data_IF_477275983644
#
_entry.id   IF_477275983644
#
_cell.length_a   1.000
_cell.length_b   1.000
_cell.length_c   1.000
_cell.angle_alpha   90.00
_cell.angle_beta   90.00
_cell.angle_gamma   90.00
#
_symmetry.space_group_name_H-M   'P 1'
#
loop_
_entity.id
_entity.type
_entity.pdbx_description
1 polymer ?
#
# COMPACT_ATOMS: atom_id res chain seq x y z
N UNK A 1 -14.90 -19.42 19.11
CA UNK A 1 -15.30 -18.79 17.75
C UNK A 1 -15.22 -17.08 18.07
N UNK A 2 -14.10 -16.59 17.56
CA UNK A 2 -13.79 -14.89 18.08
C UNK A 2 -14.88 -14.47 16.83
N UNK A 3 -15.71 -13.17 17.56
CA UNK A 3 -16.68 -12.60 17.18
C UNK A 3 -16.09 -12.08 15.98
N UNK A 4 -15.41 -11.65 15.22
CA UNK A 4 -14.84 -10.83 13.86
C UNK A 4 -14.88 -9.59 14.08
N UNK A 5 -16.65 -8.92 14.07
CA UNK A 5 -16.58 -7.86 14.73
C UNK A 5 -16.39 -7.41 15.87
N UNK A 6 -16.12 -7.78 16.46
CA UNK A 6 -15.56 -7.54 18.31
C UNK A 6 -14.55 -7.68 18.34
N UNK A 7 -14.05 -8.60 17.83
CA UNK A 7 -12.52 -8.37 17.60
C UNK A 7 -11.66 -6.38 16.72
N UNK A 8 -12.62 -6.70 15.50
CA UNK A 8 -11.94 -4.65 15.01
C UNK A 8 -13.19 -4.18 15.83
N UNK A 9 -13.60 -3.86 16.43
CA UNK A 9 -14.23 -2.74 16.98
C UNK A 9 -13.23 -2.63 18.38
N UNK A 10 -12.67 -3.50 19.15
CA UNK A 10 -11.67 -4.22 19.96
C UNK A 10 -9.96 -3.24 19.36
N UNK A 11 -9.58 -3.66 18.77
CA UNK A 11 -8.95 -3.07 17.46
C UNK A 11 -8.82 -1.74 17.54
N UNK A 12 -10.05 -1.50 16.63
CA UNK A 12 -9.93 0.14 16.43
C UNK A 12 -10.16 1.22 17.77
N UNK A 13 -10.75 0.41 18.45
CA UNK A 13 -10.99 1.72 20.05
C UNK A 13 -9.34 1.58 20.64
N UNK A 14 -8.73 0.26 20.67
CA UNK A 14 -7.21 0.70 21.34
C UNK A 14 -6.74 1.57 20.47
N UNK A 15 -6.74 1.50 19.24
CA UNK A 15 -5.39 2.27 17.94
C UNK A 15 -6.25 3.61 18.55
N UNK A 16 -7.36 4.06 18.74
CA UNK A 16 -7.69 5.51 18.71
C UNK A 16 -7.65 6.07 20.54
N UNK A 17 -7.28 5.04 21.03
CA UNK A 17 -7.36 5.74 22.71
C UNK A 17 -5.82 5.34 23.00
N UNK A 18 -4.81 4.89 21.84
CA UNK A 18 -3.20 4.66 22.03
C UNK A 18 -2.39 5.81 20.94
N UNK A 19 -3.12 5.58 20.01
CA UNK A 19 -2.70 6.27 18.71
C UNK A 19 -3.11 7.26 17.46
N UNK A 20 -4.18 8.03 18.44
CA UNK A 20 -5.24 8.81 17.18
C UNK A 20 -4.43 9.70 16.68
N UNK A 21 -3.18 10.37 17.46
CA UNK A 21 -2.19 11.10 16.84
C UNK A 21 -1.54 10.64 15.58
N UNK A 22 -1.30 9.49 15.63
CA UNK A 22 -0.41 9.07 14.21
C UNK A 22 -1.52 8.61 13.53
N UNK A 23 -2.43 8.07 13.80
CA UNK A 23 -3.80 7.68 12.71
C UNK A 23 -3.74 9.10 11.76
N UNK A 24 -3.91 10.20 12.35
CA UNK A 24 -4.35 11.10 12.34
C UNK A 24 -3.32 12.11 11.20
N UNK A 25 -2.05 11.79 11.38
CA UNK A 25 -1.18 12.54 10.54
C UNK A 25 -0.76 11.65 9.79
N UNK A 26 -1.17 10.15 9.22
CA UNK A 26 -0.77 9.48 8.34
C UNK A 26 -2.42 9.92 7.41
N UNK A 27 -3.03 9.76 7.68
CA UNK A 27 -3.87 9.99 7.17
C UNK A 27 -4.31 11.61 6.50
N UNK A 28 -3.79 12.41 7.10
CA UNK A 28 -3.72 14.34 6.49
C UNK A 28 -2.31 14.11 5.91
N UNK A 29 -1.43 13.06 5.62
CA UNK A 29 0.02 13.83 5.20
C UNK A 29 0.51 12.36 3.85
N UNK A 30 0.06 11.52 4.88
CA UNK A 30 0.73 10.20 4.17
C UNK A 30 -0.24 9.30 2.79
N UNK A 31 -1.37 8.95 3.58
CA UNK A 31 -2.28 7.50 3.18
C UNK A 31 -3.64 8.92 2.18
N UNK A 32 -3.25 9.72 1.98
CA UNK A 32 -4.18 11.23 1.41
C UNK A 32 -4.77 10.30 -0.05
N UNK A 33 -6.12 10.76 -0.39
CA UNK A 33 -6.45 10.60 -1.76
C UNK A 33 -5.64 11.15 -2.84
N UNK A 34 -4.82 12.17 -2.99
CA UNK A 34 -3.93 13.02 -2.95
C UNK A 34 -2.45 12.31 -4.33
N UNK A 35 -2.44 11.86 -3.01
CA UNK A 35 -0.90 11.01 -2.95
C UNK A 35 -1.35 9.65 -3.45
N UNK A 36 -2.10 9.13 -3.69
CA UNK A 36 -2.81 8.02 -3.92
C UNK A 36 -2.56 7.93 -5.51
N UNK A 37 -3.59 8.86 -6.23
CA UNK A 37 -3.67 9.25 -7.21
C UNK A 37 -2.82 10.04 -8.31
N UNK A 38 -1.74 10.84 -7.71
CA UNK A 38 -0.68 10.91 -8.08
C UNK A 38 0.62 9.72 -7.98
N UNK A 39 0.83 9.19 -7.38
CA UNK A 39 1.51 7.74 -7.53
C UNK A 39 0.45 6.69 -8.58
N UNK A 40 -0.61 6.52 -8.63
CA UNK A 40 -1.12 5.92 -10.10
C UNK A 40 -0.92 6.41 -11.39
N UNK A 41 -0.93 8.26 -11.17
CA UNK A 41 -0.87 8.81 -12.17
C UNK A 41 1.11 8.96 -12.85
N UNK A 42 1.90 8.52 -12.18
CA UNK A 42 3.44 8.62 -12.17
C UNK A 42 3.43 7.34 -12.87
N UNK A 43 2.62 5.88 -12.14
CA UNK A 43 2.91 4.87 -13.08
C UNK A 43 2.80 4.73 -14.02
N UNK A 44 1.37 5.14 -14.51
CA UNK A 44 0.98 5.20 -15.81
C UNK A 44 1.24 5.62 -16.89
N UNK A 45 2.16 6.49 -16.67
CA UNK A 45 3.13 7.05 -17.90
C UNK A 45 4.46 6.12 -17.74
N UNK A 46 4.63 5.23 -17.08
CA UNK A 46 5.66 4.05 -17.52
C UNK A 46 4.68 3.14 -18.32
N UNK A 47 4.44 2.69 -20.06
CA UNK A 47 3.92 2.05 -20.71
C UNK A 47 4.11 0.86 -20.09
N UNK A 48 4.81 0.28 -19.21
CA UNK A 48 5.16 -1.40 -19.26
C UNK A 48 4.24 -2.10 -18.25
N UNK A 49 3.62 -0.58 -17.37
CA UNK A 49 2.68 -1.53 -16.44
C UNK A 49 0.84 -1.50 -16.64
N UNK A 50 0.55 -2.35 -16.93
CA UNK A 50 -1.26 -2.50 -16.70
C UNK A 50 -1.46 -2.06 -15.47
N UNK A 51 -2.23 -1.08 -15.01
CA UNK A 51 -2.37 -1.11 -13.90
C UNK A 51 -3.78 -1.12 -13.23
N UNK A 52 -4.20 -1.75 -12.73
CA UNK A 52 -5.35 -1.85 -12.30
C UNK A 52 -6.22 -1.58 -10.58
N UNK A 53 -7.29 -0.79 -10.45
CA UNK A 53 -7.49 -0.27 -9.24
C UNK A 53 -8.70 -1.29 -9.07
N UNK A 54 -8.65 -1.82 -7.25
CA UNK A 54 -9.70 -2.87 -6.70
C UNK A 54 -10.91 -1.98 -6.66
N UNK A 55 -12.20 -2.04 -6.75
CA UNK A 55 -13.56 -2.02 -6.59
C UNK A 55 -13.90 -1.30 -5.27
N UNK A 56 -12.75 -1.58 -3.82
CA UNK A 56 -13.32 -1.01 -2.88
C UNK A 56 -12.95 0.33 -3.02
N UNK A 57 -12.83 1.11 -3.70
CA UNK A 57 -12.37 2.97 -3.50
C UNK A 57 -13.92 3.32 -3.41
N UNK A 58 -13.70 3.77 -1.83
CA UNK A 58 -14.97 4.39 -1.69
C UNK A 58 -14.74 5.79 -1.11
N UNK A 59 -14.46 7.03 -1.42
CA UNK A 59 -14.46 8.11 -1.14
C UNK A 59 -14.96 8.42 0.77
N UNK A 60 -16.26 7.91 0.71
CA UNK A 60 -17.24 7.66 2.18
C UNK A 60 -16.21 6.79 3.14
N UNK A 61 -15.46 5.95 3.12
CA UNK A 61 -14.73 5.49 4.20
C UNK A 61 -12.93 5.69 3.74
N UNK A 62 -12.82 6.06 3.06
CA UNK A 62 -11.73 7.10 3.17
C UNK A 62 -10.32 5.54 2.72
N UNK A 63 -11.12 4.38 2.13
CA UNK A 63 -10.48 3.45 1.72
C UNK A 63 -9.57 3.41 0.28
N UNK A 64 -8.24 3.58 0.70
CA UNK A 64 -7.60 3.45 -0.66
C UNK A 64 -7.52 2.31 -1.67
N UNK A 65 -8.17 1.58 -2.02
CA UNK A 65 -8.19 0.31 -2.17
C UNK A 65 -6.88 -0.14 -2.53
N UNK A 66 -7.19 -1.42 -3.07
CA UNK A 66 -5.31 -2.37 -3.28
C UNK A 66 -5.34 -1.73 -4.74
N UNK A 67 -4.03 -1.44 -5.28
CA UNK A 67 -3.91 -1.16 -6.28
C UNK A 67 -2.80 -2.22 -6.71
N UNK A 68 -3.02 -2.51 -8.30
CA UNK A 68 -2.47 -3.77 -8.84
C UNK A 68 -1.50 -3.27 -10.35
N UNK A 69 -0.28 -3.19 -10.16
CA UNK A 69 0.45 -3.05 -11.78
C UNK A 69 1.25 -4.42 -12.10
N UNK A 70 0.52 -5.00 -12.84
CA UNK A 70 0.86 -6.09 -13.65
C UNK A 70 2.61 -5.75 -14.66
N UNK A 71 2.90 -6.49 -15.01
CA UNK A 71 3.78 -7.25 -15.88
C UNK A 71 3.68 -8.50 -16.38
N UNK A 72 4.57 -8.41 -17.46
CA UNK A 72 4.92 -9.77 -18.27
C UNK A 72 4.86 -11.37 -17.40
N UNK A 73 5.63 -10.57 -16.52
CA UNK A 73 6.16 -11.82 -15.12
C UNK A 73 5.81 -11.34 -13.89
N UNK A 74 5.36 -10.55 -13.65
CA UNK A 74 4.78 -9.92 -12.33
C UNK A 74 3.46 -8.65 -12.04
N UNK A 75 3.26 -9.45 -10.95
CA UNK A 75 2.12 -8.22 -10.07
C UNK A 75 2.81 -8.00 -8.70
N UNK A 76 2.88 -6.26 -9.13
CA UNK A 76 3.16 -5.58 -7.87
C UNK A 76 2.16 -5.24 -7.13
N UNK A 77 1.55 -5.54 -5.88
CA UNK A 77 0.27 -4.91 -5.06
C UNK A 77 0.48 -3.82 -4.31
N UNK A 78 -0.31 -2.70 -4.46
CA UNK A 78 0.56 -1.21 -4.06
C UNK A 78 -0.77 -1.28 -2.37
N UNK A 79 -0.84 -0.98 -1.39
CA UNK A 79 -1.47 -0.52 -0.73
C UNK A 79 -1.45 0.67 0.21
N UNK A 80 -2.20 1.71 0.90
CA UNK A 80 -2.24 2.42 1.94
C UNK A 80 -2.24 1.82 3.27
N UNK A 81 -1.86 2.22 4.43
CA UNK A 81 -2.53 1.26 5.61
C UNK A 81 -4.11 2.08 5.79
N UNK A 82 -4.99 0.76 6.09
CA UNK A 82 -6.26 0.99 6.59
C UNK A 82 -6.35 0.45 7.99
N UNK A 83 -6.45 1.79 9.04
CA UNK A 83 -6.38 1.91 10.95
C UNK A 83 -7.75 1.24 11.24
N UNK A 84 -8.96 1.57 10.31
CA UNK A 84 -10.24 1.02 10.63
C UNK A 84 -10.52 -0.37 9.92
N UNK A 85 -9.81 -1.57 9.47
CA UNK A 85 -10.12 -2.43 8.58
C UNK A 85 -9.59 -3.69 9.86
N UNK A 86 -9.55 -4.63 8.85
CA UNK A 86 -9.17 -6.39 10.36
C UNK A 86 -7.94 -6.21 10.40
N UNK A 87 -6.92 -5.64 9.63
CA UNK A 87 -5.79 -5.71 10.05
C UNK A 87 -5.10 -4.24 10.51
N UNK A 88 -5.53 -3.57 10.98
CA UNK A 88 -5.57 -2.35 11.09
C UNK A 88 -4.41 -2.04 12.74
N UNK A 89 -4.19 -3.54 13.70
CA UNK A 89 -3.16 -3.17 14.26
C UNK A 89 -1.55 -3.57 13.77
N UNK A 90 -1.51 -4.72 13.07
CA UNK A 90 -0.49 -4.70 12.29
C UNK A 90 -0.33 -3.45 11.42
N UNK A 91 -1.29 -3.13 10.61
CA UNK A 91 -0.79 -1.63 10.10
C UNK A 91 -0.44 -0.54 10.55
N UNK A 92 -0.73 -0.22 12.00
CA UNK A 92 0.18 0.50 13.28
C UNK A 92 0.99 0.06 13.46
N UNK A 93 1.17 -1.36 13.55
CA UNK A 93 2.56 -1.59 14.02
C UNK A 93 3.99 -1.68 13.18
N UNK A 94 3.54 -1.52 12.16
CA UNK A 94 4.20 -1.70 10.57
C UNK A 94 4.80 0.10 10.64
N UNK A 95 3.56 1.11 10.69
CA UNK A 95 3.73 2.19 10.40
C UNK A 95 4.84 2.65 11.69
N UNK A 96 4.45 2.25 12.84
CA UNK A 96 5.32 2.81 13.99
C UNK A 96 6.90 2.50 13.55
N UNK A 97 7.44 1.20 12.64
CA UNK A 97 8.90 1.20 12.41
C UNK A 97 8.97 1.90 11.33
N UNK A 98 8.37 2.81 10.69
CA UNK A 98 8.60 3.66 9.33
C UNK A 98 8.36 2.88 8.10
N UNK A 99 7.77 1.94 8.08
CA UNK A 99 7.13 1.27 6.70
C UNK A 99 5.50 2.33 6.56
N UNK A 100 5.75 2.93 5.32
CA UNK A 100 4.55 3.60 5.53
C UNK A 100 3.18 2.99 4.23
N UNK A 101 3.59 2.21 4.11
CA UNK A 101 2.65 1.39 2.86
C UNK A 101 2.73 -0.26 2.53
N UNK A 102 2.61 -0.74 2.36
CA UNK A 102 1.72 -2.09 1.61
C UNK A 102 2.60 -2.07 0.71
N UNK A 103 3.57 -3.05 0.19
CA UNK A 103 4.37 -2.99 -1.25
C UNK A 103 4.67 -4.74 -1.87
N UNK A 104 4.14 -5.29 -2.24
CA UNK A 104 4.24 -7.08 -2.42
C UNK A 104 4.62 -7.25 -4.07
N UNK A 105 5.39 -8.28 -4.00
CA UNK A 105 5.53 -8.57 -5.49
C UNK A 105 5.54 -10.40 -5.61
N UNK A 106 4.26 -10.34 -6.46
CA UNK A 106 3.96 -11.76 -6.41
C UNK A 106 4.18 -12.55 -8.25
N UNK A 107 4.82 -13.15 -8.71
CA UNK A 107 5.83 -14.08 -9.59
C UNK A 107 4.63 -14.49 -10.21
N UNK A 108 4.35 -14.49 -11.73
CA UNK A 108 3.49 -15.49 -12.36
C UNK A 108 3.74 -16.53 -12.25
N UNK A 109 4.40 -17.24 -11.75
CA UNK A 109 4.96 -18.60 -12.11
C UNK A 109 5.70 -18.97 -11.42
N UNK A 110 5.84 -20.43 -10.73
CA UNK A 110 6.40 -20.96 -10.09
C UNK A 110 7.66 -20.58 -10.09
N UNK A 111 8.11 -20.90 -11.65
CA UNK A 111 9.36 -21.40 -12.23
C UNK A 111 9.26 -19.98 -13.07
N UNK A 112 10.52 -19.02 -12.89
CA UNK A 112 10.86 -18.16 -13.84
C UNK A 112 11.64 -18.13 -14.08
N UNK A 113 12.50 -17.48 -15.69
CA UNK A 113 14.26 -17.33 -15.69
C UNK A 113 14.60 -16.49 -14.73
N UNK A 114 15.80 -16.11 -14.77
CA UNK A 114 16.63 -15.46 -13.74
C UNK A 114 16.30 -14.21 -14.24
N UNK A 115 16.70 -13.80 -15.07
CA UNK A 115 16.54 -12.36 -16.38
C UNK A 115 15.12 -11.61 -16.12
N UNK A 116 14.09 -12.93 -16.11
CA UNK A 116 12.47 -12.02 -15.68
C UNK A 116 12.85 -11.97 -14.27
N UNK A 117 12.99 -12.66 -13.19
CA UNK A 117 13.18 -12.13 -11.98
C UNK A 117 13.92 -11.22 -11.73
N UNK A 118 15.20 -10.68 -11.91
CA UNK A 118 16.00 -9.69 -12.19
C UNK A 118 15.25 -8.44 -12.46
N UNK A 119 14.47 -8.12 -13.83
CA UNK A 119 12.88 -7.53 -14.33
C UNK A 119 11.99 -6.90 -13.50
N UNK A 120 11.26 -8.13 -12.88
CA UNK A 120 10.57 -7.91 -12.02
C UNK A 120 11.01 -7.49 -10.63
N UNK A 121 12.34 -7.42 -10.08
CA UNK A 121 12.85 -6.80 -9.04
C UNK A 121 13.43 -5.12 -9.21
N UNK A 122 13.91 -4.97 -10.63
CA UNK A 122 14.00 -3.81 -10.63
C UNK A 122 12.48 -2.51 -11.21
N UNK A 123 11.45 -3.29 -11.74
CA UNK A 123 10.41 -2.75 -11.89
C UNK A 123 9.54 -2.44 -10.15
N UNK A 124 9.83 -3.23 -9.33
CA UNK A 124 9.24 -3.28 -7.62
C UNK A 124 9.70 -2.35 -7.29
N UNK A 125 11.07 -2.30 -7.60
CA UNK A 125 12.53 -0.96 -7.35
C UNK A 125 11.79 0.26 -7.61
N UNK A 126 11.69 0.25 -8.86
CA UNK A 126 10.61 1.79 -9.72
C UNK A 126 9.83 2.14 -9.07
N UNK A 127 8.78 1.45 -8.82
CA UNK A 127 7.65 1.70 -7.97
C UNK A 127 7.64 2.34 -6.82
N UNK A 128 8.51 1.49 -5.48
CA UNK A 128 8.94 1.90 -4.36
C UNK A 128 9.30 3.00 -4.35
N UNK A 129 10.30 3.93 -5.50
CA UNK A 129 11.00 5.39 -5.73
C UNK A 129 9.62 6.24 -6.14
N UNK A 130 8.70 5.53 -6.93
CA UNK A 130 7.77 6.51 -7.03
C UNK A 130 7.13 6.57 -5.88
N UNK A 131 6.55 6.00 -5.15
CA UNK A 131 5.46 5.82 -3.54
C UNK A 131 6.54 6.85 -3.11
N UNK A 132 8.10 6.52 -2.44
CA UNK A 132 8.13 7.24 -1.82
C UNK A 132 8.45 8.31 -1.73
N UNK A 133 9.04 9.04 -3.36
CA UNK A 133 9.09 10.34 -4.17
C UNK A 133 7.73 11.36 -3.56
N UNK A 134 6.53 10.27 -3.75
CA UNK A 134 5.12 11.25 -3.99
C UNK A 134 4.79 11.09 -2.06
N UNK A 135 5.08 10.93 -1.34
CA UNK A 135 4.63 10.30 -0.17
C UNK A 135 6.06 11.63 1.20
N UNK A 136 6.65 11.79 0.43
CA UNK A 136 7.74 12.85 0.63
C UNK A 136 8.94 11.60 1.77
N UNK A 137 8.98 10.72 1.73
CA UNK A 137 9.46 10.04 2.03
C UNK A 137 11.24 9.47 1.28
N UNK A 138 11.73 10.70 1.29
CA UNK A 138 13.24 10.47 0.34
C UNK A 138 13.89 9.63 1.49
N UNK A 139 14.17 8.62 1.41
CA UNK A 139 15.47 8.13 1.98
C UNK A 139 16.89 8.71 0.98
N UNK A 140 17.37 9.12 1.01
CA UNK A 140 18.61 9.34 0.34
C UNK A 140 19.31 8.13 0.12
N UNK A 141 19.46 7.23 -0.73
CA UNK A 141 20.42 6.01 -0.65
C UNK A 141 21.58 6.82 -1.68
#
# INVERSE_FOLDING_TARGET
>A
MIDIDEKYKKDWKFLKDNFSKEMEYYTKNIGTKENFNRIIEEVKKIKRFKVVLDNFYTDENKILGLTHFYTDSAEIIFCFYDFYGPDARVNMRDYLKGINYNLDLWLTYDAIPFDELEAAYKDIKKIKNIIDKVIGVDRNE
#
